data_IF_812417319077
#
_entry.id   IF_812417319077
#
_cell.length_a   1.000
_cell.length_b   1.000
_cell.length_c   1.000
_cell.angle_alpha   90.00
_cell.angle_beta   90.00
_cell.angle_gamma   90.00
#
_symmetry.space_group_name_H-M   'P 1'
#
loop_
_entity.id
_entity.type
_entity.pdbx_description
1 polymer ?
#
# COMPACT_ATOMS: atom_id res chain seq x y z
N UNK A 1 17.71 -0.18 -15.28
CA UNK A 1 16.33 -0.81 -14.69
C UNK A 1 15.00 0.03 -16.14
N UNK A 2 14.94 -0.78 -16.88
CA UNK A 2 14.16 -0.15 -18.16
C UNK A 2 12.85 -0.04 -17.21
N UNK A 3 11.55 1.52 -18.15
CA UNK A 3 11.15 1.25 -17.58
C UNK A 3 9.64 0.17 -18.26
N UNK A 4 9.27 -0.33 -17.32
CA UNK A 4 8.35 -1.63 -16.98
C UNK A 4 7.36 -1.34 -16.11
N UNK A 5 5.71 -2.05 -16.38
CA UNK A 5 4.93 -2.18 -15.96
C UNK A 5 4.99 -3.64 -15.57
N UNK A 6 4.49 -3.83 -14.43
CA UNK A 6 3.88 -5.69 -13.97
C UNK A 6 3.09 -6.07 -13.43
N UNK A 7 2.02 -6.71 -13.57
CA UNK A 7 1.04 -7.34 -13.19
C UNK A 7 1.24 -7.97 -12.00
N UNK A 8 0.39 -7.77 -10.96
CA UNK A 8 0.90 -8.74 -9.71
C UNK A 8 -0.39 -9.62 -10.03
N UNK A 9 0.55 -10.61 -9.91
CA UNK A 9 -0.50 -12.00 -9.50
C UNK A 9 -1.49 -11.86 -8.31
N UNK A 10 -2.77 -12.26 -8.96
CA UNK A 10 -3.85 -12.41 -7.73
C UNK A 10 -3.53 -13.33 -6.78
N UNK A 11 -2.56 -14.49 -6.87
CA UNK A 11 -2.75 -15.46 -5.66
C UNK A 11 -1.64 -14.63 -4.60
N UNK A 12 -0.86 -13.87 -5.21
CA UNK A 12 0.24 -12.88 -4.25
C UNK A 12 -0.60 -12.14 -3.28
N UNK A 13 -1.43 -11.44 -4.50
CA UNK A 13 -2.41 -10.47 -3.39
C UNK A 13 -3.89 -11.22 -2.55
N UNK A 14 -3.70 -12.15 -2.92
CA UNK A 14 -4.64 -12.83 -2.00
C UNK A 14 -3.91 -13.13 -0.92
N UNK A 15 -2.53 -14.01 -0.95
CA UNK A 15 -1.91 -14.57 -0.15
C UNK A 15 -1.46 -13.07 1.06
N UNK A 16 -0.82 -11.93 0.27
CA UNK A 16 -0.24 -11.21 1.43
C UNK A 16 -1.48 -10.49 1.73
N UNK A 17 -2.81 -10.07 1.52
CA UNK A 17 -4.31 -9.71 2.11
C UNK A 17 -4.85 -11.02 2.64
N UNK A 18 -4.11 -11.91 3.20
CA UNK A 18 -4.90 -13.10 3.83
C UNK A 18 -5.46 -12.46 5.48
N UNK A 19 -4.67 -11.68 5.96
CA UNK A 19 -4.88 -11.28 7.58
C UNK A 19 -5.75 -10.44 7.51
N UNK A 20 -6.69 -9.93 6.25
CA UNK A 20 -8.12 -8.85 6.13
C UNK A 20 -9.09 -9.92 6.08
N UNK A 21 -9.98 -9.80 7.24
CA UNK A 21 -11.27 -10.15 6.70
C UNK A 21 -11.96 -10.22 4.97
N UNK A 22 -12.32 -11.60 5.04
CA UNK A 22 -12.92 -11.47 3.31
C UNK A 22 -13.55 -10.40 2.93
N UNK A 23 -14.91 -9.38 3.47
CA UNK A 23 -15.93 -8.67 3.59
C UNK A 23 -14.74 -7.42 3.54
N UNK A 24 -13.80 -7.61 3.94
CA UNK A 24 -12.78 -6.51 4.37
C UNK A 24 -11.37 -6.07 3.65
N UNK A 25 -11.71 -7.21 2.22
CA UNK A 25 -10.70 -7.27 1.36
C UNK A 25 -11.31 -6.68 0.00
N UNK A 26 -10.53 -5.34 -0.03
CA UNK A 26 -11.11 -4.17 -1.11
C UNK A 26 -10.15 -3.57 -2.50
N UNK A 27 -8.83 -4.67 -2.51
CA UNK A 27 -8.03 -4.54 -3.83
C UNK A 27 -8.47 -5.70 -4.77
N UNK A 28 -8.93 -5.65 -5.68
CA UNK A 28 -9.03 -6.51 -6.35
C UNK A 28 -8.14 -6.68 -8.13
N UNK A 29 -7.08 -6.09 -7.84
CA UNK A 29 -5.90 -5.98 -9.47
C UNK A 29 -5.03 -4.77 -8.49
N UNK A 30 -3.79 -5.35 -8.83
CA UNK A 30 -2.52 -4.36 -8.56
C UNK A 30 -1.50 -4.63 -9.63
N UNK A 31 -1.13 -3.50 -10.46
CA UNK A 31 0.03 -3.17 -11.66
C UNK A 31 1.44 -2.34 -10.73
N UNK A 32 2.56 -2.97 -10.62
CA UNK A 32 3.49 -2.54 -10.14
C UNK A 32 4.12 -1.60 -11.32
N UNK A 33 4.73 -0.58 -11.17
CA UNK A 33 5.15 0.30 -12.42
C UNK A 33 7.00 0.61 -11.42
N UNK A 34 8.41 0.65 -12.56
CA UNK A 34 9.28 1.19 -12.45
C UNK A 34 9.45 1.90 -13.01
N UNK A 35 9.94 3.36 -12.34
CA UNK A 35 10.49 4.48 -13.68
C UNK A 35 11.85 4.37 -13.57
N UNK A 36 12.50 4.78 -14.87
CA UNK A 36 14.51 4.53 -14.60
C UNK A 36 15.09 5.56 -14.01
N UNK A 37 15.68 5.64 -13.51
CA UNK A 37 16.29 6.97 -12.91
C UNK A 37 16.12 7.42 -11.98
N UNK A 38 14.78 7.21 -11.24
CA UNK A 38 14.68 7.76 -9.88
C UNK A 38 14.67 6.80 -8.82
N UNK A 39 15.24 5.76 -8.74
CA UNK A 39 15.70 4.90 -7.51
C UNK A 39 14.05 4.42 -6.97
N UNK A 40 14.12 4.60 -5.44
CA UNK A 40 13.25 4.29 -4.59
C UNK A 40 11.85 5.03 -5.28
N UNK A 41 12.28 6.16 -5.61
CA UNK A 41 10.75 7.55 -5.66
C UNK A 41 10.26 6.85 -7.34
N UNK A 42 11.28 6.35 -8.08
CA UNK A 42 10.77 5.30 -9.42
C UNK A 42 9.67 4.24 -8.92
N UNK A 43 9.57 4.02 -8.12
CA UNK A 43 8.44 2.54 -7.27
C UNK A 43 6.96 3.17 -7.37
N UNK A 44 6.08 2.84 -7.93
CA UNK A 44 4.65 2.97 -7.86
C UNK A 44 3.92 1.99 -8.05
N UNK A 45 2.51 1.67 -7.21
CA UNK A 45 1.66 0.24 -7.37
C UNK A 45 0.35 1.18 -7.89
N UNK A 46 -0.59 0.96 -8.75
CA UNK A 46 -1.50 1.34 -9.00
C UNK A 46 -3.03 -0.07 -8.64
N UNK A 47 -4.09 0.45 -7.90
CA UNK A 47 -4.53 -0.55 -7.14
C UNK A 47 -5.99 -0.15 -8.13
N UNK A 48 -6.82 -1.38 -8.37
CA UNK A 48 -8.20 -1.39 -8.41
C UNK A 48 -9.05 -1.75 -7.34
N UNK A 49 -9.79 -1.27 -6.76
CA UNK A 49 -10.96 -1.52 -5.50
C UNK A 49 -11.82 -1.33 -5.79
N UNK A 50 -12.65 -2.53 -5.25
CA UNK A 50 -14.11 -2.43 -4.90
C UNK A 50 -15.06 -2.72 -3.48
N UNK A 51 -15.39 -1.64 -3.14
CA UNK A 51 -16.10 -1.75 -1.75
C UNK A 51 -17.25 -1.99 -2.04
N UNK A 52 -17.99 -3.22 -1.62
CA UNK A 52 -19.33 -4.15 -1.72
C UNK A 52 -20.42 -3.12 -0.54
N UNK A 53 -19.94 -3.15 0.83
CA UNK A 53 -20.28 -2.65 1.95
C UNK A 53 -19.09 -2.64 2.70
N UNK A 54 -19.22 -1.08 4.18
CA UNK A 54 -18.23 -0.97 5.29
C UNK A 54 -18.77 -2.11 5.93
N UNK A 55 -17.12 -2.28 6.19
CA UNK A 55 -17.14 -3.30 7.42
C UNK A 55 -17.15 -3.28 8.67
N UNK A 56 -17.36 -1.76 9.05
CA UNK A 56 -17.42 -0.98 10.65
C UNK A 56 -18.83 -0.31 11.06
N UNK A 57 -19.57 -0.11 9.83
CA UNK A 57 -20.38 0.43 9.62
C UNK A 57 -21.94 0.26 8.71
N UNK A 58 -23.12 0.94 8.84
CA UNK A 58 -23.83 1.15 7.53
C UNK A 58 -23.43 1.75 6.42
N UNK A 59 -24.00 1.27 5.20
CA UNK A 59 -23.67 1.81 4.15
C UNK A 59 -23.86 3.90 4.54
N UNK A 60 -22.84 4.35 4.42
CA UNK A 60 -22.67 5.79 4.48
C UNK A 60 -22.85 6.17 3.17
N UNK A 61 -23.56 5.89 1.81
CA UNK A 61 -23.56 6.32 0.63
C UNK A 61 -22.40 7.04 -0.23
N UNK A 62 -21.18 6.86 0.15
CA UNK A 62 -19.91 7.38 -0.23
C UNK A 62 -18.33 6.90 0.47
N UNK A 63 -17.18 6.93 -0.10
CA UNK A 63 -15.81 6.37 0.17
C UNK A 63 -15.51 7.26 2.10
N UNK A 64 -15.21 6.66 2.63
CA UNK A 64 -14.72 6.65 3.88
C UNK A 64 -13.38 7.25 4.00
N UNK A 65 -13.04 8.35 5.27
CA UNK A 65 -11.78 8.13 5.64
C UNK A 65 -11.37 6.93 6.09
N UNK A 66 -12.03 6.26 6.65
CA UNK A 66 -11.73 4.89 7.42
C UNK A 66 -11.20 3.67 6.13
N UNK A 67 -11.85 3.75 5.23
CA UNK A 67 -11.57 2.84 3.91
C UNK A 67 -10.64 3.44 3.32
N UNK A 68 -10.17 4.93 3.25
CA UNK A 68 -9.09 5.31 2.97
C UNK A 68 -7.80 4.69 3.76
N UNK A 69 -7.91 4.74 4.61
CA UNK A 69 -6.98 3.56 5.46
C UNK A 69 -6.56 2.28 5.07
N UNK A 70 -7.55 1.60 4.76
CA UNK A 70 -7.86 0.36 4.67
C UNK A 70 -7.50 -0.24 3.38
N UNK A 71 -7.51 0.77 2.35
CA UNK A 71 -7.09 0.75 1.43
C UNK A 71 -5.68 0.95 0.72
N UNK A 72 -5.48 1.87 1.27
CA UNK A 72 -3.77 2.33 1.56
C UNK A 72 -3.26 1.23 1.92
N UNK A 73 -3.51 0.60 3.51
CA UNK A 73 -2.89 -0.83 3.60
C UNK A 73 -2.38 -1.73 2.95
N UNK A 74 -3.56 -2.03 2.38
CA UNK A 74 -3.85 -3.35 1.49
C UNK A 74 -2.82 -3.01 0.13
N UNK A 75 -2.99 -1.84 -0.26
CA UNK A 75 -2.37 -1.35 -1.46
C UNK A 75 -0.97 -1.75 -1.36
N UNK A 76 -0.48 -0.87 0.16
CA UNK A 76 0.90 -0.37 0.56
C UNK A 76 1.77 -1.73 0.99
N UNK A 77 0.28 -3.25 1.67
CA UNK A 77 1.71 -4.47 1.45
C UNK A 77 1.53 -5.34 0.53
N UNK A 78 1.01 -4.92 -0.25
CA UNK A 78 1.43 -5.59 -1.82
C UNK A 78 2.63 -5.28 -2.27
N UNK A 79 2.34 -3.54 -2.38
CA UNK A 79 3.60 -2.90 -2.67
C UNK A 79 4.86 -3.48 -2.10
N UNK A 80 4.93 -3.77 -0.82
CA UNK A 80 6.12 -3.86 0.35
C UNK A 80 6.46 -5.33 0.07
N UNK A 81 5.77 -6.24 -0.19
CA UNK A 81 5.55 -7.79 -0.80
C UNK A 81 6.60 -7.48 -1.80
N UNK A 82 6.14 -7.24 -2.73
CA UNK A 82 6.76 -7.08 -4.07
C UNK A 82 7.53 -6.50 -4.14
N UNK A 83 8.39 -5.96 -3.38
CA UNK A 83 9.36 -4.75 -3.66
C UNK A 83 10.57 -5.84 -2.60
N UNK A 84 10.28 -6.64 -1.50
CA UNK A 84 10.99 -7.12 -0.72
C UNK A 84 11.28 -8.35 -0.94
N UNK A 85 10.31 -9.27 -2.02
CA UNK A 85 10.56 -10.62 -3.20
C UNK A 85 11.43 -9.96 -3.68
N UNK A 86 11.77 -8.60 -4.54
CA UNK A 86 12.67 -8.71 -5.38
C UNK A 86 14.02 -7.53 -5.44
N UNK A 87 13.95 -7.86 -3.85
CA UNK A 87 15.18 -6.97 -3.65
C UNK A 87 15.20 -5.08 -4.24
N UNK A 88 13.76 -4.41 -4.14
CA UNK A 88 13.67 -3.34 -4.85
C UNK A 88 14.07 -2.03 -4.10
N UNK A 89 13.89 -2.34 -2.79
CA UNK A 89 14.49 -1.36 -1.51
C UNK A 89 15.49 -1.39 -0.72
N UNK A 90 16.59 -1.50 -1.21
CA UNK A 90 17.75 -1.51 -0.46
C UNK A 90 17.91 -1.30 1.18
N UNK A 91 17.44 -0.55 1.57
CA UNK A 91 17.25 0.03 3.23
C UNK A 91 16.32 -1.34 4.07
N UNK A 92 16.07 -2.04 3.21
CA UNK A 92 14.78 -3.40 3.64
C UNK A 92 15.47 -5.02 3.33
N UNK A 93 16.95 -4.21 3.21
CA UNK A 93 17.51 -6.29 2.94
C UNK A 93 17.72 -7.06 3.44
N UNK A 94 17.48 -6.72 5.02
CA UNK A 94 17.04 -7.69 5.82
C UNK A 94 15.85 -8.48 5.78
N UNK A 95 14.58 -7.94 5.41
CA UNK A 95 13.73 -8.56 5.14
C UNK A 95 13.66 -9.90 3.56
N UNK A 96 12.76 -11.35 3.87
CA UNK A 96 12.78 -11.86 2.96
C UNK A 96 10.93 -12.03 2.90
N UNK A 97 10.62 -12.39 1.83
CA UNK A 97 9.46 -12.87 1.47
C UNK A 97 8.59 -13.58 2.51
N UNK A 98 9.20 -14.95 3.12
CA UNK A 98 9.08 -14.97 4.39
C UNK A 98 8.88 -14.37 5.89
N UNK A 99 9.79 -13.41 6.32
CA UNK A 99 9.67 -12.82 7.13
C UNK A 99 8.77 -11.74 7.39
N UNK A 100 8.44 -11.14 5.98
CA UNK A 100 8.08 -10.26 5.62
C UNK A 100 6.79 -10.59 6.05
N UNK A 101 6.25 -12.12 5.44
CA UNK A 101 5.01 -12.51 5.90
C UNK A 101 3.95 -12.76 7.79
N UNK A 102 5.29 -12.93 7.70
CA UNK A 102 5.23 -13.45 9.34
C UNK A 102 4.93 -11.92 10.33
N UNK A 103 5.47 -10.81 10.02
CA UNK A 103 5.99 -10.01 10.53
C UNK A 103 5.12 -8.32 10.25
N UNK A 104 4.10 -8.73 8.74
CA UNK A 104 4.21 -7.64 8.50
C UNK A 104 2.60 -6.60 9.38
N UNK A 105 2.12 -7.71 9.74
CA UNK A 105 1.24 -6.88 10.86
C UNK A 105 1.71 -6.17 12.58
N UNK A 106 2.78 -6.88 12.95
CA UNK A 106 3.92 -6.37 13.90
C UNK A 106 4.57 -5.11 14.01
N UNK A 107 5.32 -5.44 12.72
CA UNK A 107 6.80 -4.43 12.29
C UNK A 107 6.26 -3.63 10.89
N UNK A 108 5.41 -3.26 10.36
CA UNK A 108 4.72 -2.23 9.69
C UNK A 108 3.45 -1.17 10.37
N UNK A 109 4.18 0.12 10.49
CA UNK A 109 3.45 1.14 11.56
C UNK A 109 3.51 2.24 10.58
N UNK A 110 2.04 2.10 10.73
CA UNK A 110 1.77 4.44 10.72
C UNK A 110 2.35 4.85 11.87
N UNK A 111 3.44 5.52 11.47
CA UNK A 111 3.94 6.86 12.11
C UNK A 111 3.07 8.19 12.18
N UNK A 112 2.36 8.15 11.08
CA UNK A 112 1.65 9.50 10.67
C UNK A 112 0.80 9.07 9.42
N UNK A 113 -0.26 9.91 9.67
CA UNK A 113 -1.12 9.25 8.07
C UNK A 113 -1.83 10.99 7.82
N UNK A 114 -2.00 11.37 6.49
CA UNK A 114 -2.75 12.93 6.23
C UNK A 114 -3.45 12.41 5.10
N UNK A 115 -4.98 12.48 5.24
CA UNK A 115 -5.73 12.21 3.89
C UNK A 115 -6.14 13.62 3.81
N UNK A 116 -6.99 13.83 2.17
CA UNK A 116 -8.00 15.16 1.73
C UNK A 116 -8.91 14.79 0.94
N UNK A 117 -9.71 14.91 0.88
CA UNK A 117 -11.05 14.51 -0.04
C UNK A 117 -11.46 15.58 -0.83
N UNK A 118 -11.15 15.72 -1.84
CA UNK A 118 -11.58 17.20 -2.70
C UNK A 118 -12.93 16.98 -3.43
N UNK A 119 -13.00 15.78 -3.82
CA UNK A 119 -14.81 15.06 -4.55
C UNK A 119 -15.22 13.99 -3.74
N UNK A 120 -16.15 13.57 -3.42
CA UNK A 120 -17.11 12.06 -3.62
C UNK A 120 -16.38 11.44 -4.24
N UNK A 121 -15.48 10.26 -3.53
CA UNK A 121 -15.44 8.90 -4.25
C UNK A 121 -16.45 7.77 -4.18
N UNK A 122 -17.17 7.37 -5.63
CA UNK A 122 -17.83 5.64 -5.70
C UNK A 122 -17.18 5.05 -4.54
N UNK A 123 -17.29 4.11 -4.02
CA UNK A 123 -16.68 3.25 -3.29
C UNK A 123 -16.63 1.92 -4.10
N UNK A 124 -17.72 1.54 -4.90
CA UNK A 124 -17.97 0.37 -5.66
C UNK A 124 -16.80 0.29 -6.91
N UNK A 125 -16.25 1.35 -7.29
CA UNK A 125 -15.46 1.09 -8.30
C UNK A 125 -14.47 2.65 -8.42
N UNK A 126 -13.90 2.32 -7.88
CA UNK A 126 -12.24 3.49 -7.81
C UNK A 126 -10.85 2.97 -7.73
N UNK A 127 -9.57 3.78 -8.43
CA UNK A 127 -8.82 3.38 -8.38
C UNK A 127 -7.64 4.08 -7.44
N UNK A 128 -6.30 3.16 -6.80
CA UNK A 128 -5.69 4.67 -6.56
C UNK A 128 -4.09 4.27 -6.61
N UNK A 129 -2.97 5.14 -6.55
CA UNK A 129 -1.81 5.19 -6.62
C UNK A 129 -1.12 5.24 -5.54
N UNK A 130 -0.11 3.84 -5.36
CA UNK A 130 0.80 4.29 -3.80
C UNK A 130 2.25 4.05 -4.69
N UNK A 131 2.93 5.66 -4.06
CA UNK A 131 4.75 5.60 -4.17
C UNK A 131 5.40 6.00 -3.02
N UNK A 132 6.80 6.03 -3.22
CA UNK A 132 7.36 6.38 -2.09
C UNK A 132 8.16 7.30 -2.66
N UNK A 133 7.65 8.77 -1.48
CA UNK A 133 8.83 9.94 -2.05
C UNK A 133 10.07 10.13 -1.42
N UNK A 134 10.42 9.47 0.14
CA UNK A 134 11.46 9.08 0.29
C UNK A 134 11.67 7.95 1.26
N UNK A 135 12.83 7.59 1.08
CA UNK A 135 13.18 6.24 2.61
C UNK A 135 14.41 7.28 3.23
N UNK A 136 14.13 6.96 4.53
CA UNK A 136 15.27 7.03 5.78
C UNK A 136 15.24 5.74 6.95
N UNK A 137 17.06 5.43 6.73
CA UNK A 137 17.13 4.59 7.62
C UNK A 137 17.66 4.59 8.41
N UNK A 138 17.94 4.19 10.43
CA UNK A 138 17.91 4.44 11.52
C UNK A 138 18.67 3.02 11.68
N UNK A 139 19.13 3.53 13.15
CA UNK A 139 19.62 1.58 13.59
C UNK A 139 18.07 1.26 13.94
N UNK A 140 17.44 1.78 14.05
CA UNK A 140 16.12 0.90 14.50
C UNK A 140 14.85 0.75 14.31
N UNK A 141 14.94 1.61 13.14
CA UNK A 141 13.90 1.74 12.41
C UNK A 141 13.74 2.34 10.70
N UNK A 142 13.26 1.77 10.04
CA UNK A 142 13.30 2.36 8.60
C UNK A 142 11.69 2.79 7.81
N UNK A 143 11.98 4.25 7.79
CA UNK A 143 10.90 5.46 7.75
C UNK A 143 10.72 5.25 6.02
N UNK A 144 9.39 4.88 5.94
CA UNK A 144 9.41 5.49 4.43
C UNK A 144 7.86 6.49 4.41
N UNK A 145 8.41 7.65 3.34
CA UNK A 145 7.67 8.57 3.35
C UNK A 145 6.89 8.27 2.32
N UNK A 146 5.79 8.53 1.78
CA UNK A 146 4.39 7.51 0.93
C UNK A 146 3.63 8.64 0.60
N UNK A 147 3.12 8.26 -0.82
CA UNK A 147 1.74 9.03 -1.06
C UNK A 147 0.75 7.85 -1.30
N UNK A 148 -0.86 8.32 -1.39
CA UNK A 148 -1.34 7.60 -2.02
C UNK A 148 -2.33 8.19 -2.43
N UNK A 149 -2.96 8.11 -3.24
CA UNK A 149 -4.42 8.73 -3.89
C UNK A 149 -5.50 8.11 -4.09
N UNK A 150 -6.17 8.38 -4.50
CA UNK A 150 -7.99 7.08 -4.82
C UNK A 150 -8.26 8.57 -5.84
N UNK A 151 -9.08 7.82 -7.31
CA UNK A 151 -9.73 8.28 -8.04
C UNK A 151 -11.03 7.49 -8.55
N UNK A 152 -11.99 8.04 -8.76
CA UNK A 152 -12.85 7.13 -9.77
C UNK A 152 -13.08 8.20 -11.27
N UNK A 153 -13.82 7.13 -11.87
CA UNK A 153 -14.43 7.96 -13.02
C UNK A 153 -15.69 8.69 -13.00
N UNK A 154 -16.02 9.50 -12.34
CA UNK A 154 -16.49 10.38 -11.99
C UNK A 154 -16.23 11.55 -11.58
N UNK A 155 -15.33 11.64 -10.89
CA UNK A 155 -14.03 12.69 -10.40
C UNK A 155 -14.09 12.79 -9.26
N UNK A 156 -14.49 11.76 -8.78
CA UNK A 156 -14.24 11.68 -6.75
C UNK A 156 -12.76 11.65 -6.58
N UNK A 157 -12.06 12.02 -5.64
CA UNK A 157 -10.44 12.19 -5.59
C UNK A 157 -10.32 12.30 -4.25
N UNK A 158 -9.30 11.98 -3.73
CA UNK A 158 -8.39 11.91 -2.47
C UNK A 158 -6.94 11.91 -2.97
N UNK A 159 -6.07 12.27 -2.04
CA UNK A 159 -4.82 12.16 -1.76
C UNK A 159 -4.49 12.47 -0.39
N UNK A 160 -3.29 11.92 -0.02
CA UNK A 160 -2.33 11.63 1.41
C UNK A 160 -1.26 11.20 1.39
N UNK A 161 -0.91 11.52 2.30
CA UNK A 161 0.53 11.44 2.62
C UNK A 161 0.79 10.41 3.67
N UNK A 162 1.59 9.24 3.64
CA UNK A 162 1.58 8.41 5.11
C UNK A 162 3.00 7.94 5.51
N UNK A 163 3.55 8.40 6.18
CA UNK A 163 5.02 7.94 6.63
C UNK A 163 4.67 6.33 7.94
N UNK A 164 5.39 5.48 7.41
CA UNK A 164 5.48 4.02 7.68
C UNK A 164 7.10 4.27 8.32
N UNK A 165 6.83 3.19 9.91
CA UNK A 165 8.03 3.20 10.47
C UNK A 165 7.98 1.70 10.22
N UNK A 166 8.80 1.20 9.58
CA UNK A 166 9.11 -0.44 9.40
C UNK A 166 10.63 -1.17 10.81
N UNK A 167 10.07 -1.83 11.61
CA UNK A 167 10.59 -2.39 12.49
C UNK A 167 12.20 -3.07 11.88
N UNK A 168 13.12 -3.69 12.25
CA UNK A 168 13.96 -4.38 11.80
C UNK A 168 13.80 -6.13 11.86
N UNK A 169 14.07 -6.86 10.68
CA UNK A 169 13.47 -8.16 10.39
C UNK A 169 13.84 -9.02 11.75
N UNK A 170 15.17 -8.60 11.78
CA UNK A 170 15.91 -9.10 13.35
C UNK A 170 15.91 -8.73 14.56
N UNK A 171 15.54 -9.16 15.88
CA UNK A 171 15.22 -8.91 16.96
C UNK A 171 16.61 -8.12 17.17
N UNK A 172 17.06 -7.52 18.41
CA UNK A 172 18.30 -7.23 18.82
C UNK A 172 18.17 -8.23 19.89
N UNK A 173 19.25 -9.35 19.53
CA UNK A 173 19.92 -10.35 20.67
C UNK A 173 20.13 -9.52 21.98
#
# INVERSE_FOLDING_TARGET
MESGSVIIDPDFIHSILNPYRDHASYLKQAVFHVEPGKKVQGLKINGQFAIAESCYIDDTGHFNAVEYNICYNQLGYVFLGHCIKNQLIPELADYTEETFFHKQLSHVLIVKISSSFSQLINAKDFSGTWGITAVKKTTQCTFLYTYCNFQDIYGGSSKGEVVLGILPAKEKS
#
